data_IF_483964254234
#
_entry.id   IF_483964254234
#
_cell.length_a   1.000
_cell.length_b   1.000
_cell.length_c   1.000
_cell.angle_alpha   90.00
_cell.angle_beta   90.00
_cell.angle_gamma   90.00
#
_symmetry.space_group_name_H-M   'P 1'
#
loop_
_entity.id
_entity.type
_entity.pdbx_description
1 polymer ?
#
# COMPACT_ATOMS: atom_id res chain seq x y z
N UNK A 1 -20.26 -0.04 25.62
CA UNK A 1 -18.51 1.18 24.95
C UNK A 1 -18.77 1.86 23.73
N UNK A 2 -18.64 3.38 24.49
CA UNK A 2 -18.56 4.70 24.03
C UNK A 2 -17.58 4.79 23.10
N UNK A 3 -17.86 6.02 22.12
CA UNK A 3 -16.75 6.54 21.31
C UNK A 3 -15.25 6.54 21.90
N UNK A 4 -15.44 7.41 23.01
CA UNK A 4 -13.89 7.90 23.87
C UNK A 4 -13.42 6.70 24.25
N UNK A 5 -14.32 5.78 25.33
CA UNK A 5 -13.85 4.16 25.52
C UNK A 5 -13.33 3.24 24.64
N UNK A 6 -13.50 3.85 23.16
CA UNK A 6 -13.32 3.04 22.29
C UNK A 6 -12.06 3.67 21.63
N UNK A 7 -11.36 4.91 21.71
CA UNK A 7 -10.67 5.13 21.78
C UNK A 7 -9.31 5.17 22.67
N UNK A 8 -9.70 5.34 23.86
CA UNK A 8 -8.87 4.70 25.58
C UNK A 8 -8.42 3.28 24.55
N UNK A 9 -9.34 2.17 24.94
CA UNK A 9 -8.82 0.86 24.86
C UNK A 9 -7.82 0.69 23.68
N UNK A 10 -8.37 1.19 22.37
CA UNK A 10 -7.30 1.22 20.83
C UNK A 10 -5.76 1.60 21.55
N UNK A 11 -5.70 3.38 22.25
CA UNK A 11 -4.49 3.61 22.44
C UNK A 11 -3.97 3.00 23.53
N UNK A 12 -4.48 2.39 24.52
CA UNK A 12 -4.10 1.47 25.15
C UNK A 12 -3.21 -0.03 24.73
N UNK A 13 -4.04 -0.42 23.80
CA UNK A 13 -3.42 -1.73 23.05
C UNK A 13 -2.28 -1.47 22.56
N UNK A 14 -2.18 -0.22 21.94
CA UNK A 14 -1.16 0.24 20.66
C UNK A 14 0.25 0.80 21.17
N UNK A 15 0.10 1.53 22.44
CA UNK A 15 0.85 2.62 23.01
C UNK A 15 1.43 1.10 24.55
N UNK A 16 1.50 -0.07 24.91
CA UNK A 16 1.50 -1.10 25.65
C UNK A 16 1.48 -1.09 27.12
N UNK A 17 1.23 0.66 27.34
CA UNK A 17 1.02 1.22 28.72
C UNK A 17 -0.13 2.12 29.00
N UNK A 18 -0.48 2.50 29.91
CA UNK A 18 -1.68 3.53 30.03
C UNK A 18 -1.27 4.88 30.46
N UNK A 19 0.13 5.26 30.57
CA UNK A 19 0.78 6.53 30.91
C UNK A 19 1.39 6.86 29.40
N UNK A 20 1.64 6.13 28.36
CA UNK A 20 2.28 6.31 27.06
C UNK A 20 0.81 6.27 26.13
N UNK A 21 -0.36 5.62 26.88
CA UNK A 21 -2.05 5.63 25.49
C UNK A 21 -2.50 7.45 26.12
N UNK A 22 -1.66 8.01 27.76
CA UNK A 22 -2.66 9.05 27.92
C UNK A 22 -2.01 10.20 27.57
N UNK A 23 -0.77 10.24 27.16
CA UNK A 23 0.52 11.10 26.39
C UNK A 23 0.03 11.31 24.68
N UNK A 24 -0.35 9.90 24.52
CA UNK A 24 -0.91 9.96 22.96
C UNK A 24 -2.67 10.80 22.57
N UNK A 25 -3.60 10.16 23.78
CA UNK A 25 -4.54 11.14 23.86
C UNK A 25 -4.93 12.45 24.14
N UNK A 26 -3.79 13.21 24.92
CA UNK A 26 -3.16 14.76 25.39
C UNK A 26 -4.32 14.34 26.94
N UNK A 27 -4.13 13.38 27.52
CA UNK A 27 -5.03 13.37 28.65
C UNK A 27 -4.04 12.75 30.17
N UNK A 28 -4.99 13.17 30.92
CA UNK A 28 -4.23 12.99 32.62
C UNK A 28 -4.09 10.72 32.51
N UNK A 29 -3.02 10.59 33.69
CA UNK A 29 -3.54 8.89 33.62
C UNK A 29 -4.00 8.68 34.08
N UNK A 30 -4.54 9.55 35.19
CA UNK A 30 -5.65 9.46 36.08
C UNK A 30 -6.99 8.74 35.80
N UNK A 31 -7.26 9.94 34.58
CA UNK A 31 -8.42 9.85 33.75
C UNK A 31 -8.79 8.90 32.67
N UNK A 32 -7.56 8.68 32.01
CA UNK A 32 -7.34 7.66 31.10
C UNK A 32 -7.31 6.35 31.81
N UNK A 33 -7.48 5.99 33.03
CA UNK A 33 -7.39 4.80 33.97
C UNK A 33 -8.72 4.64 34.69
N UNK A 34 -9.40 5.63 34.96
CA UNK A 34 -10.88 5.48 35.30
C UNK A 34 -11.74 5.61 34.19
N UNK A 35 -11.22 6.02 32.76
CA UNK A 35 -12.52 5.97 31.36
C UNK A 35 -12.36 4.20 30.94
N UNK A 36 -11.07 3.75 31.54
CA UNK A 36 -10.89 2.09 31.31
C UNK A 36 -11.87 1.30 32.34
N UNK A 37 -11.18 1.74 33.09
CA UNK A 37 -12.30 1.02 34.62
C UNK A 37 -13.12 0.98 34.37
N UNK A 38 -14.19 2.14 34.11
CA UNK A 38 -15.56 1.84 33.43
C UNK A 38 -15.88 1.50 32.56
N UNK A 39 -14.93 1.36 31.82
CA UNK A 39 -15.59 0.19 30.45
C UNK A 39 -15.17 -1.12 30.39
N UNK A 40 -14.25 -1.58 31.54
CA UNK A 40 -14.76 -3.04 31.90
C UNK A 40 -15.76 -3.22 32.46
N UNK A 41 -15.84 -2.63 33.76
CA UNK A 41 -17.52 -2.38 34.16
C UNK A 41 -18.56 -2.28 33.52
N UNK A 42 -18.51 -1.69 32.74
CA UNK A 42 -19.75 -1.66 31.43
C UNK A 42 -20.09 -3.08 30.84
N UNK A 43 -18.46 -3.96 30.10
CA UNK A 43 -18.38 -4.85 29.65
C UNK A 43 -18.62 -5.92 30.12
N UNK A 44 -18.93 -5.93 32.06
CA UNK A 44 -18.48 -7.19 32.73
C UNK A 44 -17.16 -7.66 32.51
N UNK A 45 -16.29 -7.35 31.54
CA UNK A 45 -14.97 -8.40 31.88
C UNK A 45 -14.12 -7.47 31.74
N UNK A 46 -12.45 -7.54 32.25
CA UNK A 46 -11.21 -7.22 32.34
C UNK A 46 -10.76 -6.87 30.69
N UNK A 47 -10.11 -5.94 30.22
CA UNK A 47 -9.27 -5.85 28.98
C UNK A 47 -8.34 -5.54 29.38
N UNK A 48 -7.66 -5.78 30.28
CA UNK A 48 -5.89 -5.51 30.79
C UNK A 48 -5.71 -6.48 32.32
N UNK A 49 -4.76 -6.76 31.87
CA UNK A 49 -3.75 -7.39 33.15
C UNK A 49 -2.89 -7.05 33.29
N UNK A 50 -2.33 -7.19 34.67
CA UNK A 50 -1.27 -6.85 35.11
C UNK A 50 -0.27 -8.19 35.81
N UNK A 51 0.42 -8.72 34.64
CA UNK A 51 1.47 -10.15 34.47
C UNK A 51 2.83 -9.04 35.21
N UNK A 52 3.93 -9.61 35.96
CA UNK A 52 4.89 -9.20 36.82
C UNK A 52 5.10 -8.19 36.63
N UNK A 53 4.28 -6.71 36.33
CA UNK A 53 4.81 -5.26 36.74
C UNK A 53 4.00 -4.90 35.06
N UNK A 54 3.98 -6.28 34.22
CA UNK A 54 3.81 -5.16 32.55
C UNK A 54 2.17 -5.28 32.52
N UNK A 55 1.36 -4.24 32.12
CA UNK A 55 0.23 -4.63 31.31
C UNK A 55 0.29 -5.24 30.25
N UNK A 56 -1.10 -6.39 29.96
CA UNK A 56 -0.79 -7.41 28.57
C UNK A 56 -2.54 -7.30 28.85
N UNK A 57 -2.96 -7.54 27.41
CA UNK A 57 -4.16 -7.55 27.33
C UNK A 57 -4.97 -8.72 27.23
N UNK A 58 -5.83 -8.87 27.89
CA UNK A 58 -6.79 -10.08 27.99
C UNK A 58 -6.92 -10.91 26.50
N UNK A 59 -7.47 -12.07 26.46
CA UNK A 59 -8.03 -12.47 25.42
C UNK A 59 -9.40 -11.85 24.41
N UNK A 60 -10.05 -11.81 25.51
CA UNK A 60 -11.29 -10.97 25.29
C UNK A 60 -10.86 -9.68 24.33
N UNK A 61 -9.81 -8.69 24.67
CA UNK A 61 -9.39 -7.87 23.87
C UNK A 61 -8.53 -7.64 23.07
N UNK A 62 -7.93 -8.73 22.85
CA UNK A 62 -7.46 -9.15 21.59
C UNK A 62 -8.60 -9.44 20.57
N UNK A 63 -9.36 -10.22 20.95
CA UNK A 63 -10.99 -11.19 20.62
C UNK A 63 -11.66 -9.55 19.75
N UNK A 64 -11.87 -8.15 20.94
CA UNK A 64 -12.49 -7.47 19.85
C UNK A 64 -11.50 -6.46 19.54
N UNK A 65 -10.29 -6.14 19.37
CA UNK A 65 -9.56 -5.15 18.84
C UNK A 65 -9.83 -4.63 17.40
N UNK A 66 -9.52 -5.92 16.38
CA UNK A 66 -9.42 -6.05 15.20
C UNK A 66 -11.18 -4.76 14.78
N UNK A 67 -12.08 -5.38 15.44
CA UNK A 67 -13.49 -5.04 15.61
C UNK A 67 -13.43 -3.17 15.98
N UNK A 68 -12.74 -2.72 17.14
CA UNK A 68 -12.56 -1.93 17.40
C UNK A 68 -11.71 -0.64 16.77
N UNK A 69 -10.92 -1.19 16.25
CA UNK A 69 -10.34 -0.08 15.20
C UNK A 69 -10.49 -0.54 13.54
N UNK A 70 -11.59 -1.09 13.69
CA UNK A 70 -12.52 -0.69 12.22
C UNK A 70 -13.66 -0.05 12.67
N UNK A 71 -14.37 0.03 13.57
CA UNK A 71 -15.30 0.91 14.05
C UNK A 71 -14.57 2.40 14.49
N UNK A 72 -13.51 2.51 14.92
CA UNK A 72 -12.64 3.94 14.88
C UNK A 72 -12.43 4.53 13.57
N UNK A 73 -11.87 3.66 12.82
CA UNK A 73 -11.39 3.91 11.65
C UNK A 73 -12.86 4.72 10.82
N UNK A 74 -14.28 3.85 10.96
CA UNK A 74 -15.11 4.09 9.98
C UNK A 74 -15.96 5.95 10.95
N UNK A 75 -15.52 5.98 12.09
CA UNK A 75 -16.16 7.39 12.56
C UNK A 75 -15.39 8.20 12.43
N UNK A 76 -13.84 8.16 12.35
CA UNK A 76 -12.92 9.09 11.63
C UNK A 76 -13.57 9.57 10.04
N UNK A 77 -13.67 8.32 10.08
CA UNK A 77 -13.88 9.22 8.26
C UNK A 77 -15.37 9.82 7.96
N UNK A 78 -16.18 9.31 9.05
CA UNK A 78 -17.53 10.28 9.43
C UNK A 78 -16.97 11.82 9.51
N UNK A 79 -16.04 12.05 10.36
CA UNK A 79 -15.67 13.03 11.06
C UNK A 79 -14.96 14.01 10.03
N UNK A 80 -14.55 13.29 9.25
CA UNK A 80 -13.33 14.46 8.10
C UNK A 80 -14.76 14.15 6.52
N UNK A 81 -15.71 13.48 6.76
CA UNK A 81 -16.86 13.86 5.11
C UNK A 81 -17.21 14.99 6.20
N UNK A 82 -17.37 14.88 7.05
CA UNK A 82 -18.95 16.04 7.84
C UNK A 82 -17.54 17.89 7.55
N UNK A 83 -16.55 17.60 8.17
CA UNK A 83 -15.40 18.59 7.46
C UNK A 83 -15.40 19.71 6.35
N UNK A 84 -15.20 18.09 5.00
CA UNK A 84 -15.42 18.42 3.94
C UNK A 84 -16.54 19.10 3.64
N UNK A 85 -17.79 18.52 3.57
CA UNK A 85 -19.39 19.27 3.01
C UNK A 85 -19.78 20.78 4.46
N UNK A 86 -18.86 20.83 5.50
CA UNK A 86 -18.42 22.11 6.18
C UNK A 86 -18.20 23.23 5.49
N UNK A 87 -17.16 22.81 4.51
CA UNK A 87 -15.72 23.83 3.74
C UNK A 87 -16.28 24.12 2.66
N UNK A 88 -17.56 23.50 2.56
CA UNK A 88 -17.69 23.18 0.76
C UNK A 88 -17.44 22.65 -0.26
N UNK A 89 -16.49 21.87 0.47
CA UNK A 89 -15.18 20.91 -0.88
C UNK A 89 -16.33 19.65 -1.14
N UNK A 90 -17.23 19.83 -1.93
CA UNK A 90 -18.09 19.26 -2.69
C UNK A 90 -16.82 18.64 -3.78
N UNK A 91 -16.72 17.52 -3.81
CA UNK A 91 -16.56 16.84 -4.85
C UNK A 91 -14.59 17.05 -4.77
N UNK A 92 -14.01 16.00 -3.56
CA UNK A 92 -12.98 15.39 -3.31
C UNK A 92 -12.80 13.78 -3.88
N UNK A 93 -12.02 13.49 -4.78
CA UNK A 93 -11.46 12.44 -4.68
C UNK A 93 -10.48 12.11 -4.35
N UNK A 94 -10.31 10.76 -3.83
CA UNK A 94 -8.97 10.22 -2.82
C UNK A 94 -8.69 9.09 -3.18
N UNK A 95 -7.41 8.76 -3.79
CA UNK A 95 -7.00 7.61 -4.32
C UNK A 95 -5.61 7.15 -3.63
N UNK A 96 -5.47 5.65 -3.25
CA UNK A 96 -4.54 6.02 -3.23
C UNK A 96 -3.86 4.32 -3.85
N UNK A 97 -2.44 4.43 -3.40
CA UNK A 97 -1.71 3.38 -4.52
C UNK A 97 -0.59 3.02 -4.18
N UNK A 98 -0.23 1.97 -4.46
CA UNK A 98 1.13 1.59 -4.17
C UNK A 98 2.17 2.64 -5.41
N UNK A 99 3.63 2.43 -4.31
CA UNK A 99 4.40 3.22 -5.35
C UNK A 99 4.23 3.18 -6.52
N UNK A 100 4.60 2.15 -7.23
CA UNK A 100 5.02 1.88 -9.07
C UNK A 100 3.20 2.38 -9.63
N UNK A 101 2.13 2.36 -9.63
CA UNK A 101 1.02 2.73 -9.64
C UNK A 101 1.22 4.37 -9.72
N UNK A 102 1.53 4.63 -8.65
CA UNK A 102 1.19 5.72 -7.78
C UNK A 102 2.22 7.12 -8.59
N UNK A 103 3.04 6.49 -9.16
CA UNK A 103 3.82 7.02 -10.47
C UNK A 103 3.68 6.68 -11.27
N UNK A 104 3.33 5.93 -11.98
CA UNK A 104 3.38 5.53 -13.54
C UNK A 104 1.81 6.09 -14.08
N UNK A 105 1.03 5.67 -13.14
CA UNK A 105 -0.12 5.44 -13.25
C UNK A 105 -1.08 6.57 -13.50
N UNK A 106 -1.39 7.12 -12.12
CA UNK A 106 -1.66 8.59 -11.23
C UNK A 106 -1.39 9.70 -11.53
N UNK A 107 -0.42 10.19 -12.79
CA UNK A 107 -0.15 11.71 -12.72
C UNK A 107 -0.71 11.55 -13.97
N UNK A 108 -1.06 10.40 -14.74
CA UNK A 108 -1.80 10.93 -15.90
C UNK A 108 -3.04 10.73 -16.00
N UNK A 109 -3.70 9.70 -14.66
CA UNK A 109 -5.10 9.87 -14.74
C UNK A 109 -5.86 11.58 -13.96
N UNK A 110 -4.93 11.86 -13.20
CA UNK A 110 -5.05 13.16 -12.68
C UNK A 110 -4.97 14.20 -13.98
N UNK A 111 -4.48 14.10 -14.29
CA UNK A 111 -4.12 14.98 -15.66
C UNK A 111 -5.87 15.48 -16.49
N UNK A 112 -5.43 13.78 -16.76
CA UNK A 112 -6.79 14.34 -17.72
C UNK A 112 -8.25 14.09 -16.81
N UNK A 113 -8.13 13.94 -15.62
CA UNK A 113 -9.53 14.27 -15.23
C UNK A 113 -9.60 15.69 -14.28
N UNK A 114 -8.65 16.29 -14.11
CA UNK A 114 -8.51 17.85 -14.12
C UNK A 114 -9.01 18.55 -15.17
N UNK A 115 -8.78 18.29 -16.20
CA UNK A 115 -8.69 19.07 -17.41
C UNK A 115 -10.12 18.70 -17.96
N UNK A 116 -11.04 18.39 -17.38
CA UNK A 116 -12.63 17.96 -17.74
C UNK A 116 -13.29 18.23 -16.22
N UNK A 117 -12.46 18.54 -14.99
CA UNK A 117 -13.09 18.47 -13.50
C UNK A 117 -12.18 19.45 -12.55
N UNK A 118 -11.98 21.35 -13.40
CA UNK A 118 -10.78 21.89 -12.38
C UNK A 118 -11.17 21.89 -11.02
N UNK A 119 -12.63 22.13 -10.79
CA UNK A 119 -12.92 22.43 -9.51
C UNK A 119 -12.93 21.24 -8.36
N UNK A 120 -12.41 19.70 -8.37
CA UNK A 120 -12.57 19.22 -7.76
C UNK A 120 -10.82 18.82 -7.42
N UNK A 121 -11.20 18.84 -5.89
CA UNK A 121 -9.74 17.89 -5.14
C UNK A 121 -9.39 16.65 -5.46
N UNK A 122 -8.46 16.67 -5.92
CA UNK A 122 -7.45 15.57 -6.12
C UNK A 122 -6.53 15.24 -4.82
N UNK A 123 -6.63 13.97 -4.30
CA UNK A 123 -5.66 13.70 -3.06
C UNK A 123 -4.86 12.29 -3.60
N UNK A 124 -3.82 12.15 -3.73
CA UNK A 124 -3.10 10.77 -3.57
C UNK A 124 -2.28 10.32 -2.35
N UNK A 125 -2.09 9.34 -2.07
CA UNK A 125 -1.62 8.63 -1.23
C UNK A 125 -1.04 7.32 -1.26
N UNK A 126 0.29 7.50 -1.57
CA UNK A 126 1.02 6.42 -1.90
C UNK A 126 1.58 5.87 -0.48
N UNK A 127 0.65 4.16 -0.42
CA UNK A 127 1.41 3.37 0.41
C UNK A 127 1.43 2.17 0.58
N UNK A 128 1.89 0.88 0.93
CA UNK A 128 1.73 -0.13 1.29
C UNK A 128 0.41 -0.98 0.89
N UNK A 129 0.00 -2.25 0.39
CA UNK A 129 -1.04 -2.41 -0.16
C UNK A 129 -2.17 -2.58 1.53
N UNK A 130 -1.58 -2.90 2.52
CA UNK A 130 -1.90 -3.38 3.72
C UNK A 130 -2.86 -2.07 4.43
N UNK A 131 -2.04 -0.67 4.07
CA UNK A 131 -2.53 0.37 4.47
C UNK A 131 -3.63 0.75 3.40
N UNK A 132 -3.11 0.70 2.16
CA UNK A 132 -4.58 1.40 0.72
C UNK A 132 -5.75 0.01 1.32
N UNK A 133 -6.14 -0.99 1.76
CA UNK A 133 -6.87 -1.48 2.15
C UNK A 133 -7.96 -0.95 3.29
N UNK A 134 -6.64 -1.00 4.33
CA UNK A 134 -7.22 -0.18 5.85
C UNK A 134 -7.90 1.65 5.16
N UNK A 135 -7.38 2.00 4.10
CA UNK A 135 -8.17 3.27 4.24
C UNK A 135 -9.18 3.45 2.94
N UNK A 136 -9.24 2.34 2.64
CA UNK A 136 -10.60 1.77 1.61
C UNK A 136 -11.72 1.99 2.43
N UNK A 137 -11.34 0.62 3.81
CA UNK A 137 -12.34 0.72 4.96
C UNK A 137 -12.47 1.71 5.75
N UNK A 138 -11.33 2.10 5.88
CA UNK A 138 -11.72 3.87 7.02
C UNK A 138 -12.77 4.81 5.72
N UNK A 139 -12.35 4.78 4.58
CA UNK A 139 -13.51 5.79 3.40
C UNK A 139 -12.05 6.98 3.73
N UNK A 140 -10.89 6.67 3.80
CA UNK A 140 -9.86 8.00 3.67
C UNK A 140 -9.25 7.95 2.19
N UNK A 141 -9.71 6.66 1.63
CA UNK A 141 -9.79 6.48 0.07
C UNK A 141 -10.86 5.81 -0.27
N UNK A 142 -11.16 6.35 -1.78
CA UNK A 142 -12.18 6.11 -2.35
C UNK A 142 -11.85 4.71 -3.51
N UNK A 143 -10.77 4.99 -3.83
CA UNK A 143 -10.09 4.06 -4.78
C UNK A 143 -8.83 3.50 -4.60
N UNK A 144 -8.15 2.54 -4.75
CA UNK A 144 -7.14 2.17 -4.62
C UNK A 144 -6.59 1.43 -5.43
N UNK A 145 -4.86 1.95 -5.93
CA UNK A 145 -4.42 0.37 -7.17
C UNK A 145 -3.46 0.30 -6.48
N UNK A 146 -3.22 -1.08 -6.97
CA UNK A 146 -1.76 -1.68 -6.42
C UNK A 146 -1.49 -2.89 -7.68
N UNK A 147 -0.47 -3.74 -7.10
CA UNK A 147 0.19 -4.77 -7.77
C UNK A 147 0.12 -5.89 -7.62
N UNK A 148 -1.12 -6.06 -6.93
CA UNK A 148 -1.71 -7.74 -6.36
C UNK A 148 -2.84 -7.46 -6.23
N UNK A 149 -3.53 -8.80 -6.54
CA UNK A 149 -5.20 -8.92 -6.55
C UNK A 149 -5.54 -9.54 -5.39
N UNK A 150 -4.80 -10.35 -4.72
CA UNK A 150 -4.79 -10.81 -3.24
C UNK A 150 -5.31 -10.12 -2.43
N UNK A 151 -6.36 -9.84 -1.81
CA UNK A 151 -7.24 -8.90 -1.14
C UNK A 151 -8.34 -9.75 0.02
N UNK A 152 -8.67 -9.16 0.77
CA UNK A 152 -9.20 -9.60 1.83
C UNK A 152 -10.60 -9.42 1.02
N UNK A 153 -11.67 -10.26 1.44
CA UNK A 153 -13.24 -10.53 0.48
C UNK A 153 -13.85 -9.33 1.00
N UNK A 154 -13.51 -8.13 1.63
CA UNK A 154 -14.33 -6.93 1.56
C UNK A 154 -13.70 -5.94 0.93
N UNK A 155 -12.88 -6.20 -0.31
CA UNK A 155 -12.17 -5.55 -1.26
C UNK A 155 -12.60 -6.36 -2.48
N UNK A 156 -13.63 -5.52 -3.58
CA UNK A 156 -13.02 -5.53 -4.74
C UNK A 156 -11.87 -5.54 -5.33
N UNK A 157 -10.83 -6.50 -6.20
CA UNK A 157 -10.38 -6.44 -7.40
C UNK A 157 -10.38 -6.38 -8.23
N UNK A 158 -10.39 -5.53 -9.05
CA UNK A 158 -10.56 -5.46 -10.80
C UNK A 158 -9.60 -5.34 -11.55
N UNK A 159 -8.52 -6.35 -12.30
CA UNK A 159 -7.42 -6.48 -12.72
C UNK A 159 -7.49 -5.53 -14.06
N UNK A 160 -6.72 -4.39 -14.00
CA UNK A 160 -7.42 -3.30 -14.97
C UNK A 160 -5.76 -3.74 -16.18
N UNK A 161 -5.00 -4.43 -16.03
CA UNK A 161 -3.94 -4.60 -16.24
C UNK A 161 -2.72 -6.07 -16.09
N UNK A 162 -1.65 -6.07 -16.68
CA UNK A 162 -0.56 -6.92 -16.32
C UNK A 162 0.56 -6.01 -16.43
N UNK A 163 1.83 -6.29 -15.68
CA UNK A 163 3.29 -5.93 -15.93
C UNK A 163 4.19 -6.92 -15.29
N UNK A 164 5.50 -6.98 -16.66
CA UNK A 164 6.42 -7.64 -16.24
C UNK A 164 7.01 -6.99 -15.14
N UNK A 165 8.06 -7.74 -15.67
CA UNK A 165 9.79 -7.48 -14.71
C UNK A 165 10.82 -6.59 -15.96
N UNK A 166 11.45 -5.54 -15.21
CA UNK A 166 12.92 -4.58 -16.02
C UNK A 166 14.18 -5.27 -15.04
N UNK A 167 14.99 -5.31 -15.46
CA UNK A 167 16.23 -5.31 -15.03
C UNK A 167 16.98 -4.10 -14.96
N UNK A 168 17.38 -3.71 -14.22
CA UNK A 168 17.93 -2.36 -13.77
C UNK A 168 19.52 -2.53 -13.32
N UNK A 169 20.45 -2.19 -14.45
CA UNK A 169 22.18 -2.28 -14.42
C UNK A 169 22.73 -1.15 -14.14
N UNK A 170 23.90 -1.01 -13.85
CA UNK A 170 24.59 0.07 -13.67
C UNK A 170 24.90 0.25 -15.57
N UNK A 171 25.43 1.83 -15.92
CA UNK A 171 25.55 1.87 -17.22
C UNK A 171 26.56 0.61 -18.13
N UNK A 172 28.00 0.82 -17.23
CA UNK A 172 29.05 0.01 -17.45
C UNK A 172 28.65 -1.72 -17.35
N UNK A 173 27.90 -2.13 -16.73
CA UNK A 173 27.63 -3.28 -16.66
C UNK A 173 27.71 -4.31 -17.81
N UNK A 174 28.33 -5.46 -17.58
CA UNK A 174 28.64 -6.53 -18.62
C UNK A 174 27.39 -6.73 -19.80
N UNK A 175 26.26 -7.01 -18.41
CA UNK A 175 24.78 -7.40 -19.72
C UNK A 175 24.50 -6.39 -19.79
N UNK A 176 24.53 -5.03 -19.82
CA UNK A 176 24.06 -3.72 -20.49
C UNK A 176 24.05 -4.15 -22.00
N UNK A 177 25.51 -5.07 -22.44
CA UNK A 177 25.18 -4.87 -23.88
C UNK A 177 23.97 -6.33 -24.49
N UNK A 178 23.20 -6.87 -23.96
CA UNK A 178 22.35 -7.68 -23.91
C UNK A 178 20.82 -6.86 -24.31
N UNK A 179 20.30 -7.17 -25.73
CA UNK A 179 19.00 -6.63 -25.74
C UNK A 179 17.65 -6.61 -24.82
N UNK A 180 17.60 -8.03 -23.96
CA UNK A 180 16.79 -8.18 -22.75
C UNK A 180 17.37 -9.55 -21.86
N UNK A 181 17.53 -9.84 -20.85
CA UNK A 181 17.88 -10.39 -20.09
C UNK A 181 16.60 -11.95 -19.34
N UNK A 182 17.35 -12.95 -19.24
CA UNK A 182 16.96 -14.19 -18.85
C UNK A 182 17.12 -14.04 -17.25
N UNK A 183 16.30 -14.80 -16.39
CA UNK A 183 16.42 -15.12 -15.28
C UNK A 183 17.89 -16.19 -15.08
N UNK A 184 18.72 -16.29 -15.85
CA UNK A 184 19.78 -17.43 -15.68
C UNK A 184 21.16 -16.60 -16.21
N UNK A 185 20.54 -15.47 -16.80
CA UNK A 185 21.77 -14.14 -16.58
C UNK A 185 22.33 -13.73 -15.42
N UNK A 186 20.89 -13.29 -14.33
CA UNK A 186 20.63 -13.11 -13.52
C UNK A 186 21.60 -13.87 -12.33
N UNK A 187 21.79 -15.11 -12.71
CA UNK A 187 22.50 -16.38 -11.45
C UNK A 187 23.46 -15.80 -11.39
N UNK A 188 23.84 -15.74 -10.38
CA UNK A 188 25.39 -15.08 -9.25
C UNK A 188 26.11 -13.98 -9.64
N UNK A 189 24.94 -13.25 -10.10
CA UNK A 189 24.52 -11.49 -10.09
C UNK A 189 24.57 -11.27 -8.43
N UNK A 190 25.40 -9.99 -7.95
CA UNK A 190 24.82 -9.62 -7.19
C UNK A 190 23.27 -8.67 -6.70
N UNK A 191 22.37 -10.00 -6.59
CA UNK A 191 20.81 -9.09 -7.19
C UNK A 191 19.98 -8.42 -6.02
N UNK A 192 19.29 -6.91 -6.33
CA UNK A 192 18.64 -6.45 -5.88
C UNK A 192 16.80 -6.75 -6.15
N UNK A 193 16.30 -7.41 -5.26
CA UNK A 193 14.65 -7.54 -5.97
C UNK A 193 13.93 -6.91 -4.89
N UNK A 194 13.06 -7.89 -4.65
CA UNK A 194 11.58 -7.49 -3.45
C UNK A 194 11.62 -8.65 -2.48
N UNK A 195 11.29 -8.17 -1.40
CA UNK A 195 11.08 -9.07 0.02
C UNK A 195 10.12 -9.70 -0.10
N UNK A 196 10.34 -11.39 0.19
CA UNK A 196 9.14 -11.76 0.33
C UNK A 196 8.12 -11.35 1.08
N UNK A 197 7.00 -12.24 0.73
CA UNK A 197 5.50 -12.06 0.87
C UNK A 197 4.87 -10.93 0.17
N UNK A 198 6.11 -10.23 -0.91
CA UNK A 198 5.08 -9.61 -2.20
C UNK A 198 4.59 -10.38 -3.16
N UNK A 199 3.69 -9.79 -3.87
CA UNK A 199 3.05 -10.66 -5.44
C UNK A 199 4.06 -10.56 -6.38
N UNK A 200 5.22 -9.43 -6.37
CA UNK A 200 6.24 -9.63 -7.34
C UNK A 200 7.11 -10.55 -7.14
N UNK A 201 7.48 -10.69 -5.73
CA UNK A 201 8.32 -12.07 -5.07
C UNK A 201 8.16 -13.19 -5.90
N UNK A 202 6.83 -13.49 -4.73
CA UNK A 202 6.58 -14.80 -5.34
C UNK A 202 6.08 -15.36 -6.70
N UNK A 203 5.63 -14.22 -7.69
CA UNK A 203 6.22 -14.61 -9.19
C UNK A 203 7.20 -15.03 -9.44
N UNK A 204 7.98 -14.11 -9.56
CA UNK A 204 9.64 -14.27 -9.56
C UNK A 204 10.35 -15.75 -9.71
N UNK A 205 9.85 -15.54 -7.87
CA UNK A 205 10.51 -17.05 -7.36
C UNK A 205 10.14 -18.15 -7.60
N UNK A 206 8.27 -18.04 -8.21
CA UNK A 206 7.69 -19.30 -9.00
C UNK A 206 8.40 -19.84 -10.14
N UNK A 207 8.90 -18.99 -10.76
CA UNK A 207 9.63 -18.44 -12.57
C UNK A 207 10.80 -19.04 -12.23
N UNK A 208 11.81 -18.73 -11.25
CA UNK A 208 12.80 -19.00 -11.05
C UNK A 208 13.09 -20.39 -10.90
N UNK A 209 12.03 -20.67 -9.82
CA UNK A 209 12.09 -22.61 -9.54
C UNK A 209 11.88 -23.20 -11.21
N UNK A 210 10.08 -22.74 -11.73
CA UNK A 210 10.14 -23.50 -12.85
C UNK A 210 11.07 -23.73 -13.83
N UNK A 211 11.98 -22.67 -14.17
CA UNK A 211 13.43 -22.54 -15.32
C UNK A 211 14.53 -23.19 -14.24
N UNK A 212 14.52 -23.79 -13.04
CA UNK A 212 15.17 -24.29 -12.20
C UNK A 212 17.00 -23.21 -12.19
N UNK A 213 16.57 -22.16 -12.26
CA UNK A 213 17.54 -21.23 -11.77
C UNK A 213 17.23 -20.82 -10.40
N UNK A 214 18.66 -20.97 -9.74
CA UNK A 214 18.70 -20.27 -8.44
C UNK A 214 19.13 -18.83 -8.09
N UNK A 215 17.87 -18.21 -7.80
CA UNK A 215 17.92 -16.35 -7.31
C UNK A 215 18.03 -16.24 -5.89
N UNK A 216 18.96 -15.48 -5.27
CA UNK A 216 19.05 -15.26 -4.05
C UNK A 216 19.56 -13.39 -4.23
N UNK A 217 18.34 -12.87 -4.01
CA UNK A 217 18.28 -11.05 -3.64
C UNK A 217 19.37 -11.20 -2.31
N UNK A 218 20.54 -10.52 -2.54
CA UNK A 218 22.02 -10.11 -1.50
C UNK A 218 21.56 -9.00 -1.06
N UNK A 219 19.94 -7.70 -1.66
CA UNK A 219 19.84 -6.74 -0.94
C UNK A 219 18.02 -6.88 -1.15
N UNK A 220 17.28 -6.97 -0.33
CA UNK A 220 15.91 -7.15 -0.25
C UNK A 220 15.62 -4.97 -0.50
N UNK A 221 14.48 -4.98 -1.26
CA UNK A 221 13.73 -3.46 -1.03
C UNK A 221 12.15 -4.25 -0.79
N UNK A 222 11.72 -2.76 -0.26
CA UNK A 222 9.93 -2.79 -0.25
C UNK A 222 9.62 -1.90 -1.34
N UNK A 223 10.03 -0.86 -2.11
CA UNK A 223 9.80 -0.11 -2.93
C UNK A 223 10.50 -0.34 -4.45
N UNK A 224 10.27 -0.39 -5.57
CA UNK A 224 11.25 -0.65 -6.02
C UNK A 224 12.01 0.07 -6.98
N UNK A 225 11.43 1.51 -6.83
CA UNK A 225 11.98 3.14 -6.92
C UNK A 225 13.21 3.29 -6.17
N UNK A 226 13.29 2.58 -5.02
CA UNK A 226 14.59 2.75 -4.29
C UNK A 226 15.60 1.89 -4.85
N UNK A 227 15.73 1.08 -5.81
CA UNK A 227 16.66 0.59 -6.58
C UNK A 227 17.20 1.14 -7.45
N UNK A 228 17.10 2.09 -8.11
CA UNK A 228 17.89 3.07 -8.70
C UNK A 228 19.26 3.72 -7.65
N UNK A 229 19.05 4.13 -6.50
CA UNK A 229 20.16 4.62 -5.65
C UNK A 229 20.47 3.47 -5.57
N UNK A 230 20.50 2.12 -5.31
CA UNK A 230 21.75 1.33 -4.83
C UNK A 230 22.25 0.75 -6.01
N UNK A 231 21.61 0.69 -7.39
CA UNK A 231 22.15 0.26 -8.80
C UNK A 231 23.05 1.12 -9.24
N UNK A 232 23.02 2.78 -9.08
CA UNK A 232 24.07 3.65 -9.30
C UNK A 232 25.11 3.46 -8.45
N UNK A 233 24.79 3.50 -7.09
CA UNK A 233 26.28 3.20 -6.18
C UNK A 233 26.94 1.53 -6.50
N UNK A 234 26.56 1.35 -7.55
CA UNK A 234 27.16 -0.02 -7.83
C UNK A 234 26.60 -1.13 -6.86
N UNK A 235 25.97 -1.68 -6.26
CA UNK A 235 25.84 -2.76 -5.16
C UNK A 235 24.83 -3.69 -5.73
N UNK A 236 24.75 -3.88 -7.41
CA UNK A 236 24.25 -5.10 -7.89
C UNK A 236 23.23 -4.87 -9.26
N UNK A 237 22.46 -5.35 -9.78
CA UNK A 237 21.78 -5.61 -10.77
C UNK A 237 20.49 -5.67 -10.26
N UNK A 238 19.39 -4.86 -10.34
CA UNK A 238 18.06 -4.71 -10.20
C UNK A 238 17.15 -5.35 -10.82
N UNK A 239 16.31 -6.74 -10.10
CA UNK A 239 15.12 -6.81 -10.95
C UNK A 239 13.64 -6.36 -10.10
N UNK A 240 13.18 -5.48 -11.05
CA UNK A 240 12.05 -4.80 -10.06
C UNK A 240 10.55 -4.72 -11.36
N UNK A 241 9.49 -4.39 -10.86
CA UNK A 241 8.68 -3.64 -12.01
C UNK A 241 8.70 -3.02 -13.15
N UNK A 242 8.16 -3.54 -14.47
CA UNK A 242 8.09 -2.77 -15.59
C UNK A 242 7.80 -1.85 -15.99
N UNK A 243 6.83 -1.18 -14.76
CA UNK A 243 5.74 0.03 -14.75
C UNK A 243 6.16 1.42 -14.69
N UNK A 244 7.59 1.47 -14.10
CA UNK A 244 7.77 2.91 -14.69
C UNK A 244 8.62 3.25 -15.22
N UNK A 245 9.10 4.29 -15.72
CA UNK A 245 9.81 4.55 -16.61
C UNK A 245 11.26 4.93 -16.52
N UNK A 246 11.91 3.60 -16.43
CA UNK A 246 12.75 3.47 -15.55
C UNK A 246 14.36 4.00 -16.45
N UNK A 247 14.18 4.27 -18.00
CA UNK A 247 15.04 4.65 -18.94
C UNK A 247 15.32 5.79 -18.85
N UNK A 248 14.41 7.05 -17.90
CA UNK A 248 14.40 8.37 -17.14
C UNK A 248 15.81 8.52 -16.61
N UNK A 249 15.96 7.66 -16.02
CA UNK A 249 16.80 7.46 -14.67
C UNK A 249 18.34 7.37 -15.25
N UNK A 250 19.15 8.64 -14.76
CA UNK A 250 20.66 8.51 -15.66
C UNK A 250 21.64 7.71 -14.79
N UNK A 251 22.57 7.01 -15.78
CA UNK A 251 23.49 5.98 -15.17
C UNK A 251 22.91 4.80 -15.34
N UNK A 252 21.80 4.42 -15.74
CA UNK A 252 21.26 2.77 -15.81
C UNK A 252 21.41 2.49 -17.03
N UNK A 253 21.61 1.25 -17.09
CA UNK A 253 21.11 0.74 -18.71
C UNK A 253 19.68 0.06 -17.79
N UNK A 254 18.75 -0.05 -18.93
CA UNK A 254 17.22 -1.16 -18.29
C UNK A 254 17.07 -2.03 -19.39
N UNK A 255 16.77 -3.34 -19.51
CA UNK A 255 16.54 -4.54 -20.26
C UNK A 255 15.50 -5.08 -19.54
N UNK A 256 14.16 -5.45 -20.65
CA UNK A 256 13.66 -6.08 -20.27
C UNK A 256 13.65 -7.70 -19.79
N UNK A 257 13.29 -8.08 -18.70
CA UNK A 257 13.30 -9.89 -18.56
C UNK A 257 12.63 -10.75 -19.66
N UNK A 258 13.49 -11.27 -20.35
CA UNK A 258 12.94 -12.30 -20.96
C UNK A 258 12.05 -13.48 -20.54
N UNK A 259 10.78 -14.07 -20.90
CA UNK A 259 9.90 -14.32 -20.86
C UNK A 259 9.97 -14.58 -18.58
N UNK A 260 9.88 -13.60 -18.46
CA UNK A 260 9.92 -13.15 -17.14
C UNK A 260 8.10 -13.32 -16.70
N UNK A 261 7.74 -13.58 -15.25
CA UNK A 261 6.51 -13.61 -14.96
C UNK A 261 6.11 -12.56 -15.09
N UNK A 262 4.50 -12.13 -15.23
CA UNK A 262 3.29 -10.99 -15.02
C UNK A 262 2.61 -11.15 -13.96
N UNK A 263 2.57 -9.97 -13.45
CA UNK A 263 1.91 -9.88 -12.06
C UNK A 263 0.26 -8.49 -12.26
N UNK A 264 -0.88 -8.65 -11.56
CA UNK A 264 -1.55 -7.88 -12.13
C UNK A 264 -1.64 -6.61 -11.80
N UNK A 265 -1.96 -5.67 -12.01
CA UNK A 265 -1.98 -4.25 -11.69
C UNK A 265 -3.65 -4.20 -11.51
N UNK A 266 -4.13 -4.08 -10.02
CA UNK A 266 -5.40 -3.91 -9.93
C UNK A 266 -6.31 -2.56 -9.40
N UNK A 267 -7.30 -2.36 -9.44
CA UNK A 267 -7.83 -1.21 -9.26
C UNK A 267 -9.06 -1.97 -8.03
N UNK A 268 -8.71 -0.99 -6.66
CA UNK A 268 -9.48 -1.60 -5.81
C UNK A 268 -10.70 -0.42 -5.06
N UNK A 269 -11.58 -1.06 -4.15
CA UNK A 269 -12.67 -0.80 -3.81
C UNK A 269 -13.27 -1.35 -2.74
N UNK A 270 -14.07 -0.40 -1.66
CA UNK A 270 -14.14 -1.12 -1.04
C UNK A 270 -15.67 -1.69 -1.28
N UNK A 271 -16.46 -3.41 -0.64
CA UNK A 271 -17.73 -3.57 -1.03
C UNK A 271 -18.70 -2.94 -0.15
N UNK A 272 -18.35 -2.00 1.38
CA UNK A 272 -19.10 -1.80 1.98
C UNK A 272 -19.49 -0.41 1.73
N UNK A 273 -18.64 0.26 0.37
CA UNK A 273 -19.04 1.25 0.35
C UNK A 273 -19.43 1.72 -1.27
N UNK A 274 -20.39 2.50 -1.29
CA UNK A 274 -20.69 3.03 -3.06
C UNK A 274 -19.88 4.01 -3.25
N UNK A 275 -19.11 3.89 -4.33
CA UNK A 275 -18.61 5.00 -5.12
C UNK A 275 -19.69 6.19 -5.75
N UNK A 276 -19.48 7.64 -5.58
CA UNK A 276 -19.93 8.91 -5.90
C UNK A 276 -19.46 8.78 -7.04
N UNK A 277 -20.83 9.43 -7.77
CA UNK A 277 -20.34 9.37 -9.14
C UNK A 277 -18.95 10.08 -9.94
N UNK A 278 -18.46 11.03 -8.62
CA UNK A 278 -16.87 11.33 -9.01
C UNK A 278 -16.02 10.16 -9.13
N UNK A 279 -15.83 9.37 -7.92
CA UNK A 279 -14.78 8.58 -7.80
C UNK A 279 -15.42 7.93 -9.23
N UNK A 280 -16.61 6.98 -9.24
CA UNK A 280 -16.39 6.40 -10.91
C UNK A 280 -16.09 6.86 -12.01
N UNK A 281 -15.94 8.58 -12.28
CA UNK A 281 -15.49 9.09 -13.44
C UNK A 281 -13.83 9.01 -13.09
N UNK A 282 -13.41 9.16 -12.07
CA UNK A 282 -12.15 8.80 -11.61
C UNK A 282 -11.40 7.23 -11.89
N UNK A 283 -11.95 6.31 -11.72
CA UNK A 283 -11.97 5.25 -12.09
C UNK A 283 -12.18 4.84 -13.19
N UNK A 284 -12.52 5.54 -14.50
CA UNK A 284 -12.71 5.03 -15.94
C UNK A 284 -10.88 5.98 -16.35
N UNK A 285 -11.17 7.19 -15.84
CA UNK A 285 -9.97 7.71 -15.91
C UNK A 285 -8.51 6.55 -15.50
N UNK A 286 -8.56 6.39 -13.83
CA UNK A 286 -7.40 5.26 -13.80
C UNK A 286 -6.88 4.26 -14.93
N UNK A 287 -8.33 3.21 -15.82
CA UNK A 287 -8.15 2.57 -16.52
C UNK A 287 -7.64 3.08 -17.45
N UNK A 288 -8.28 4.15 -18.13
CA UNK A 288 -7.80 4.61 -19.68
C UNK A 288 -6.40 4.63 -19.15
N UNK A 289 -5.97 5.71 -18.17
CA UNK A 289 -4.93 5.79 -18.54
C UNK A 289 -3.40 4.74 -17.94
N UNK A 290 -3.79 3.47 -16.96
CA UNK A 290 -3.21 2.01 -17.16
C UNK A 290 -3.04 1.84 -18.70
N UNK A 291 -4.15 1.24 -19.43
CA UNK A 291 -3.79 0.94 -20.50
C UNK A 291 -3.02 2.13 -21.77
N UNK A 292 -2.74 3.31 -21.41
CA UNK A 292 -1.89 4.06 -22.36
C UNK A 292 -0.60 3.74 -21.46
N UNK A 293 -0.32 3.83 -20.62
CA UNK A 293 0.94 3.61 -19.75
C UNK A 293 1.58 2.09 -20.32
N UNK A 294 0.97 1.18 -20.35
CA UNK A 294 1.46 -0.46 -20.31
C UNK A 294 1.45 -0.46 -22.17
N UNK A 295 0.51 0.38 -23.00
CA UNK A 295 0.70 0.60 -24.68
C UNK A 295 2.21 1.36 -25.08
N UNK A 296 2.40 1.81 -24.03
CA UNK A 296 3.72 3.14 -24.12
C UNK A 296 4.81 1.86 -23.79
N UNK A 297 4.83 1.11 -22.45
CA UNK A 297 5.81 0.03 -22.24
C UNK A 297 5.98 -1.00 -23.30
N UNK A 298 5.22 -1.38 -24.32
CA UNK A 298 5.50 -1.96 -25.11
C UNK A 298 6.27 -1.70 -26.60
N UNK A 299 6.37 -0.78 -26.92
CA UNK A 299 6.54 -0.08 -27.99
C UNK A 299 8.52 0.50 -27.93
#
# INVERSE_FOLDING_TARGET
>A
MRARQLEVFIAVMRAGTVTAAARMLNISQPALSQILLHTEDELGFTLFERVKGRLRPTPEALEIFADAERLSAGLEGLRRKTTDLRLGRTGLVRVAASPPPAMAILPRAFTSFRAQHPDILLRSHSAPIAAIVDMLRAGDASLGVALDDRLPPDIDAEVIGSVGFACLLPAGHALAGKTELSLADLAGEELISYRGNTRPADELAHAARAQGVALSPSLEIDVSISAVGFVQAGLGVALVDALLPWHQFAGLAVRPLANGPEFPIALLTSRTRALSRVDEMMRDQIRTACSVVLGGARA
#
